data_IF_554545882364
#
_entry.id   IF_554545882364
#
_cell.length_a   1.000
_cell.length_b   1.000
_cell.length_c   1.000
_cell.angle_alpha   90.00
_cell.angle_beta   90.00
_cell.angle_gamma   90.00
#
_symmetry.space_group_name_H-M   'P 1'
#
loop_
_entity.id
_entity.type
_entity.pdbx_description
1 polymer ?
#
# COMPACT_ATOMS: atom_id res chain seq x y z
N UNK A 1 8.67 16.68 -22.32
CA UNK A 1 6.90 16.62 -21.41
C UNK A 1 6.17 15.50 -21.39
N UNK A 2 6.13 14.03 -22.72
CA UNK A 2 5.40 13.32 -22.69
C UNK A 2 5.83 12.26 -21.57
N UNK A 3 7.27 11.88 -21.52
CA UNK A 3 7.85 10.96 -20.70
C UNK A 3 7.23 10.92 -19.20
N UNK A 4 7.26 12.65 -18.58
CA UNK A 4 7.42 12.32 -17.23
C UNK A 4 5.60 12.21 -17.16
N UNK A 5 5.01 12.16 -17.73
CA UNK A 5 3.20 12.62 -17.53
C UNK A 5 3.28 10.71 -17.64
N UNK A 6 3.93 9.87 -19.15
CA UNK A 6 3.46 8.42 -19.32
C UNK A 6 4.22 7.82 -17.72
N UNK A 7 5.19 8.03 -17.07
CA UNK A 7 5.85 7.46 -16.00
C UNK A 7 4.89 7.99 -14.82
N UNK A 8 4.42 8.99 -14.72
CA UNK A 8 3.52 9.48 -13.45
C UNK A 8 2.13 8.72 -13.42
N UNK A 9 1.81 7.93 -14.66
CA UNK A 9 0.63 7.79 -14.85
C UNK A 9 0.79 6.29 -14.45
N UNK A 10 2.05 5.55 -15.23
CA UNK A 10 2.75 3.99 -14.75
C UNK A 10 2.67 3.85 -13.13
N UNK A 11 3.23 4.54 -12.68
CA UNK A 11 3.47 4.41 -10.97
C UNK A 11 2.22 4.80 -10.49
N UNK A 12 1.38 5.68 -10.95
CA UNK A 12 0.15 5.61 -10.08
C UNK A 12 -1.17 4.37 -9.96
N UNK A 13 -0.48 4.13 -11.47
CA UNK A 13 -1.35 2.77 -11.61
C UNK A 13 -1.00 1.23 -10.89
N UNK A 14 0.47 1.41 -10.65
CA UNK A 14 0.68 -0.02 -9.69
C UNK A 14 0.49 0.29 -8.45
N UNK A 15 1.02 1.70 -7.88
CA UNK A 15 0.52 1.86 -6.67
C UNK A 15 -1.06 1.68 -5.80
N UNK A 16 -1.82 2.21 -7.37
CA UNK A 16 -3.37 2.05 -6.47
C UNK A 16 -4.28 0.87 -7.26
N UNK A 17 -3.52 0.48 -7.57
CA UNK A 17 -3.80 -1.03 -8.20
C UNK A 17 -4.81 -2.40 -7.40
N UNK A 18 -4.32 -1.96 -5.94
CA UNK A 18 -5.15 -3.14 -4.81
C UNK A 18 -5.94 -2.52 -3.84
N UNK A 19 -5.95 -0.96 -4.21
CA UNK A 19 -6.23 -0.09 -2.99
C UNK A 19 -8.33 -0.16 -2.73
N UNK A 20 -8.95 -0.54 -4.29
CA UNK A 20 -10.05 -0.86 -4.22
C UNK A 20 -10.89 -1.97 -3.92
N UNK A 21 -9.55 -3.01 -4.04
CA UNK A 21 -9.74 -4.54 -3.41
C UNK A 21 -9.80 -4.58 -2.01
N UNK A 22 -9.02 -3.63 -1.27
CA UNK A 22 -8.72 -3.76 0.21
C UNK A 22 -9.92 -3.23 0.62
N UNK A 23 -10.10 -2.08 0.42
CA UNK A 23 -11.47 -1.26 0.73
C UNK A 23 -12.51 -2.17 0.44
N UNK A 24 -12.91 -3.00 -0.30
CA UNK A 24 -14.16 -3.44 -0.53
C UNK A 24 -13.82 -4.92 0.38
N UNK A 25 -13.23 -5.68 0.68
CA UNK A 25 -13.02 -6.57 1.30
C UNK A 25 -12.75 -5.80 3.09
N UNK A 26 -12.39 -4.87 2.96
CA UNK A 26 -12.86 -4.00 4.72
C UNK A 26 -13.97 -4.19 5.01
N UNK A 27 -14.76 -3.76 3.81
CA UNK A 27 -16.22 -3.10 3.79
C UNK A 27 -17.18 -4.52 4.68
N UNK A 28 -16.93 -5.62 3.42
CA UNK A 28 -17.36 -6.56 3.77
C UNK A 28 -17.31 -7.83 4.83
N UNK A 29 -15.73 -7.83 5.24
CA UNK A 29 -15.76 -8.14 6.36
C UNK A 29 -15.90 -7.53 7.68
N UNK A 30 -16.23 -6.32 7.49
CA UNK A 30 -17.18 -5.48 8.61
C UNK A 30 -18.71 -6.26 8.62
N UNK A 31 -19.21 -6.33 8.09
CA UNK A 31 -20.85 -6.52 7.59
C UNK A 31 -20.84 -8.46 8.12
N UNK A 32 -19.84 -9.18 7.68
CA UNK A 32 -19.72 -10.49 8.07
C UNK A 32 -19.26 -10.32 9.78
N UNK A 33 -18.92 -9.53 10.22
CA UNK A 33 -18.30 -9.18 11.28
C UNK A 33 -19.70 -9.43 12.73
N UNK A 34 -20.84 -8.07 12.21
CA UNK A 34 -21.84 -7.82 12.63
C UNK A 34 -22.95 -8.70 12.62
N UNK A 35 -23.06 -9.56 11.56
CA UNK A 35 -23.52 -10.92 11.55
C UNK A 35 -23.60 -11.81 11.93
N UNK A 36 -22.04 -12.36 12.25
CA UNK A 36 -21.29 -13.53 13.48
C UNK A 36 -21.50 -12.88 14.86
N UNK A 37 -21.36 -11.97 15.19
CA UNK A 37 -21.79 -11.58 16.11
C UNK A 37 -23.62 -11.54 16.80
N UNK A 38 -24.33 -10.96 15.69
CA UNK A 38 -25.73 -10.96 16.09
C UNK A 38 -26.48 -13.06 16.34
N UNK A 39 -25.64 -13.16 15.49
CA UNK A 39 -25.79 -14.82 15.35
C UNK A 39 -25.57 -15.34 16.60
N UNK A 40 -24.21 -14.81 17.36
CA UNK A 40 -23.98 -15.46 18.70
C UNK A 40 -24.76 -14.85 20.01
N UNK A 41 -25.39 -13.20 19.55
CA UNK A 41 -25.98 -13.10 20.87
C UNK A 41 -27.75 -14.06 20.12
N UNK A 42 -27.96 -14.16 19.39
CA UNK A 42 -29.35 -14.92 19.00
C UNK A 42 -28.82 -16.71 19.84
N UNK A 43 -28.31 -17.00 19.81
CA UNK A 43 -27.30 -18.38 20.22
C UNK A 43 -27.84 -18.84 21.82
N UNK A 44 -26.67 -17.83 22.14
CA UNK A 44 -27.09 -17.34 23.70
C UNK A 44 -28.50 -17.14 24.26
N UNK A 45 -29.20 -16.48 23.99
CA UNK A 45 -30.20 -16.40 24.29
C UNK A 45 -31.20 -17.57 23.68
N UNK A 46 -30.44 -18.60 22.76
CA UNK A 46 -31.34 -20.15 22.69
C UNK A 46 -31.13 -21.05 23.97
N UNK A 47 -29.98 -20.37 24.27
CA UNK A 47 -28.99 -21.43 25.02
C UNK A 47 -29.81 -21.24 26.52
N UNK A 48 -30.05 -20.39 27.29
CA UNK A 48 -30.69 -19.95 28.04
C UNK A 48 -32.45 -20.72 28.19
N UNK A 49 -33.14 -20.91 27.14
CA UNK A 49 -34.36 -21.99 26.81
C UNK A 49 -34.05 -23.05 26.55
N UNK A 50 -32.87 -23.99 26.44
CA UNK A 50 -32.16 -25.00 26.30
C UNK A 50 -31.55 -25.69 27.30
N UNK A 51 -31.41 -24.91 28.58
CA UNK A 51 -30.50 -25.52 29.75
C UNK A 51 -31.23 -26.88 30.18
N UNK A 52 -29.97 -28.01 30.13
CA UNK A 52 -30.53 -28.85 30.65
C UNK A 52 -31.01 -30.14 29.46
N UNK A 53 -30.72 -30.24 28.55
CA UNK A 53 -31.21 -30.58 26.65
C UNK A 53 -30.12 -31.23 26.26
N UNK A 54 -30.44 -31.84 25.57
CA UNK A 54 -29.81 -32.43 24.98
C UNK A 54 -28.85 -31.20 23.70
N UNK A 55 -29.89 -30.49 23.33
CA UNK A 55 -29.36 -28.94 22.26
C UNK A 55 -28.62 -27.93 23.05
N UNK A 56 -28.59 -28.54 24.34
CA UNK A 56 -27.41 -27.23 25.19
C UNK A 56 -25.66 -27.38 24.22
N UNK A 57 -25.53 -28.64 23.92
CA UNK A 57 -24.34 -29.27 23.51
C UNK A 57 -23.80 -28.25 22.03
N UNK A 58 -24.83 -28.56 21.45
CA UNK A 58 -25.22 -28.67 19.66
C UNK A 58 -24.77 -26.73 20.03
N UNK A 59 -25.29 -26.15 20.59
CA UNK A 59 -25.25 -24.43 20.92
C UNK A 59 -24.45 -23.72 21.18
N UNK A 60 -23.80 -24.54 22.17
CA UNK A 60 -22.24 -24.36 22.72
C UNK A 60 -21.09 -24.53 21.91
N UNK A 61 -21.11 -25.42 21.14
CA UNK A 61 -20.48 -25.65 19.91
C UNK A 61 -20.82 -24.84 19.06
N UNK A 62 -21.66 -24.58 18.42
CA UNK A 62 -21.84 -23.46 17.45
C UNK A 62 -21.38 -21.99 17.72
N UNK A 63 -21.42 -21.94 19.31
CA UNK A 63 -21.31 -20.37 20.38
C UNK A 63 -19.50 -20.21 19.50
N UNK A 64 -18.68 -21.17 19.78
CA UNK A 64 -17.59 -21.72 19.67
C UNK A 64 -16.29 -21.44 18.39
N UNK A 65 -17.00 -22.26 17.13
CA UNK A 65 -16.88 -22.03 15.97
C UNK A 65 -17.44 -20.21 15.53
N UNK A 66 -18.45 -19.87 15.57
CA UNK A 66 -18.79 -18.37 15.88
C UNK A 66 -17.85 -17.75 16.21
N UNK A 67 -17.37 -17.53 17.43
CA UNK A 67 -16.65 -17.31 18.19
C UNK A 67 -15.27 -17.20 17.19
N UNK A 68 -14.46 -18.25 16.38
CA UNK A 68 -13.17 -18.44 16.68
C UNK A 68 -13.46 -17.63 14.83
N UNK A 69 -14.18 -17.85 14.33
CA UNK A 69 -14.69 -17.14 12.64
C UNK A 69 -14.52 -15.93 13.17
N UNK A 70 -15.17 -15.36 13.96
CA UNK A 70 -14.98 -14.22 14.59
C UNK A 70 -13.58 -13.34 15.05
N UNK A 71 -13.13 -14.12 15.67
CA UNK A 71 -11.29 -14.05 15.89
C UNK A 71 -10.53 -13.78 14.23
N UNK A 72 -11.24 -14.86 13.60
CA UNK A 72 -10.20 -15.02 12.30
C UNK A 72 -10.21 -13.82 11.47
N UNK A 73 -12.07 -13.38 11.52
CA UNK A 73 -12.37 -12.34 10.66
C UNK A 73 -11.64 -10.84 11.08
N UNK A 74 -11.42 -10.70 12.79
CA UNK A 74 -10.62 -9.46 13.19
C UNK A 74 -9.30 -9.50 13.12
N UNK A 75 -8.84 -10.49 13.19
CA UNK A 75 -7.07 -10.60 12.71
C UNK A 75 -6.93 -10.04 11.27
N UNK A 76 -8.06 -10.81 10.05
CA UNK A 76 -7.91 -10.00 8.87
C UNK A 76 -8.05 -9.09 8.56
N UNK A 77 -8.88 -8.32 9.72
CA UNK A 77 -9.08 -6.96 9.56
C UNK A 77 -8.30 -6.13 9.60
N UNK A 78 -7.47 -6.53 11.03
CA UNK A 78 -6.29 -5.58 10.79
C UNK A 78 -4.97 -5.66 10.42
N UNK A 79 -4.88 -6.89 9.66
CA UNK A 79 -4.12 -6.81 8.40
C UNK A 79 -4.17 -6.08 7.80
N UNK A 80 -5.45 -5.88 6.73
CA UNK A 80 -5.80 -5.21 5.83
C UNK A 80 -5.96 -3.39 5.91
N UNK A 81 -6.14 -3.20 7.77
CA UNK A 81 -6.33 -1.91 7.91
C UNK A 81 -5.13 -1.57 7.62
N UNK A 82 -3.93 -2.30 8.33
CA UNK A 82 -2.63 -1.92 8.52
C UNK A 82 -1.97 -1.80 6.42
N UNK A 83 -2.44 -2.23 6.02
CA UNK A 83 -2.01 -2.46 4.61
C UNK A 83 -2.53 -1.11 3.78
N UNK A 84 -3.94 -1.04 4.02
CA UNK A 84 -4.56 0.47 3.79
C UNK A 84 -4.07 1.51 4.35
N UNK A 85 -3.35 1.61 5.27
CA UNK A 85 -2.67 2.90 5.84
C UNK A 85 -1.67 2.96 5.43
N UNK A 86 -0.59 1.79 4.78
CA UNK A 86 0.78 1.41 4.38
C UNK A 86 0.11 2.42 2.55
N UNK A 87 -0.28 1.92 1.77
CA UNK A 87 -0.72 2.10 0.85
C UNK A 87 -1.15 3.80 1.03
N UNK A 88 -2.01 4.75 1.62
CA UNK A 88 -2.08 5.81 2.07
C UNK A 88 -1.08 6.70 2.20
N UNK A 89 -0.17 6.07 3.06
CA UNK A 89 1.47 6.86 2.89
C UNK A 89 1.85 6.77 1.63
N UNK A 90 2.31 5.69 1.33
CA UNK A 90 2.85 5.88 -0.05
C UNK A 90 1.97 6.72 -1.18
N UNK A 91 0.83 7.04 -1.55
CA UNK A 91 0.00 7.72 -2.22
C UNK A 91 0.54 8.75 -1.62
N UNK A 92 0.74 9.53 -0.58
CA UNK A 92 1.06 10.60 -0.60
C UNK A 92 2.38 11.36 -0.45
N UNK A 93 3.10 10.48 -0.01
CA UNK A 93 4.61 10.58 -0.81
C UNK A 93 5.09 10.77 -2.09
N UNK A 94 3.99 9.62 -2.82
CA UNK A 94 3.79 9.60 -4.62
C UNK A 94 3.14 11.11 -4.89
N UNK A 95 1.87 11.82 -4.40
CA UNK A 95 1.64 12.86 -5.03
C UNK A 95 2.18 14.17 -4.28
N UNK A 96 3.27 14.05 -3.25
CA UNK A 96 4.49 15.11 -2.60
C UNK A 96 5.35 15.05 -4.04
N UNK A 97 5.65 14.02 -3.95
CA UNK A 97 7.17 13.90 -5.36
C UNK A 97 6.52 14.43 -6.32
N UNK A 98 5.46 13.96 -6.78
CA UNK A 98 4.67 14.36 -8.23
C UNK A 98 5.11 16.06 -8.55
N UNK A 99 4.36 16.31 -7.06
CA UNK A 99 4.06 18.14 -7.15
C UNK A 99 5.38 18.98 -6.93
N UNK A 100 6.43 18.03 -6.30
CA UNK A 100 7.90 18.67 -6.71
C UNK A 100 8.87 18.59 -7.92
N UNK A 101 7.98 17.23 -8.51
CA UNK A 101 8.50 17.05 -10.10
C UNK A 101 7.88 18.22 -11.25
N UNK A 102 6.54 18.57 -10.51
CA UNK A 102 5.85 19.09 -11.83
C UNK A 102 6.34 20.42 -11.42
N UNK A 103 6.28 21.06 -10.08
CA UNK A 103 7.18 21.99 -9.74
C UNK A 103 8.59 22.60 -10.45
N UNK A 104 9.76 21.56 -10.64
CA UNK A 104 10.81 21.50 -11.58
C UNK A 104 10.43 21.60 -12.61
N UNK A 105 9.94 20.69 -13.26
CA UNK A 105 9.45 20.90 -14.97
C UNK A 105 9.18 22.18 -15.01
N UNK A 106 8.37 22.59 -14.32
CA UNK A 106 7.74 24.25 -15.21
C UNK A 106 8.47 25.29 -14.71
N UNK A 107 9.81 24.77 -13.92
CA UNK A 107 10.57 26.21 -13.59
C UNK A 107 12.35 25.93 -14.18
N UNK A 108 12.10 24.70 -14.77
CA UNK A 108 13.86 24.10 -15.51
C UNK A 108 14.47 24.85 -15.84
N UNK A 109 13.76 25.66 -17.20
CA UNK A 109 14.39 26.33 -18.41
C UNK A 109 14.92 27.89 -17.75
N UNK A 110 14.26 28.21 -16.36
CA UNK A 110 14.60 29.31 -15.84
C UNK A 110 15.72 29.00 -14.39
N UNK A 111 15.68 27.81 -14.28
CA UNK A 111 16.75 27.73 -13.20
C UNK A 111 18.55 27.85 -13.65
N UNK A 112 19.18 28.29 -13.04
CA UNK A 112 20.99 28.01 -13.13
C UNK A 112 21.21 26.60 -13.11
N UNK A 113 22.36 26.08 -13.96
CA UNK A 113 22.59 25.11 -13.73
C UNK A 113 23.21 24.24 -12.29
N UNK A 114 23.19 24.78 -11.00
CA UNK A 114 23.76 24.95 -10.16
C UNK A 114 22.55 24.23 -9.23
N UNK A 115 21.28 24.95 -9.67
CA UNK A 115 19.65 24.80 -9.06
C UNK A 115 19.16 23.75 -9.83
N UNK A 116 19.68 23.57 -10.85
CA UNK A 116 19.11 22.56 -11.48
C UNK A 116 19.60 20.74 -11.09
N UNK A 117 21.02 21.54 -10.90
CA UNK A 117 21.87 20.24 -9.89
C UNK A 117 21.17 19.63 -8.24
N UNK A 118 21.01 20.63 -8.16
CA UNK A 118 20.49 20.14 -6.22
C UNK A 118 19.38 20.13 -6.29
N UNK A 119 18.64 20.11 -7.16
CA UNK A 119 17.05 19.86 -7.34
C UNK A 119 16.96 18.36 -7.70
N UNK A 120 17.84 17.71 -8.54
CA UNK A 120 17.64 16.72 -9.36
C UNK A 120 18.38 15.88 -7.98
N UNK A 121 19.35 16.01 -7.43
CA UNK A 121 20.18 15.28 -6.20
C UNK A 121 18.99 15.48 -4.85
N UNK A 122 18.07 16.31 -5.09
CA UNK A 122 17.17 16.08 -3.61
C UNK A 122 15.75 15.01 -4.16
N UNK A 123 15.99 14.83 -5.75
CA UNK A 123 14.39 13.73 -6.10
C UNK A 123 15.22 12.31 -6.72
N UNK A 124 16.31 12.52 -7.31
CA UNK A 124 17.35 11.03 -7.92
C UNK A 124 17.85 10.47 -6.63
N UNK A 125 17.48 9.21 -6.34
CA UNK A 125 18.27 8.36 -5.38
C UNK A 125 19.95 7.58 -6.20
N UNK A 126 19.24 7.40 -7.64
CA UNK A 126 20.30 6.91 -8.38
C UNK A 126 19.97 6.49 -9.79
N UNK A 127 20.46 6.11 -10.73
CA UNK A 127 20.73 5.90 -11.81
C UNK A 127 21.38 5.30 -12.19
N UNK A 128 20.82 3.80 -13.11
CA UNK A 128 21.81 2.79 -13.50
C UNK A 128 21.20 2.74 -15.13
N UNK A 129 22.45 2.48 -15.95
CA UNK A 129 22.82 2.43 -17.18
C UNK A 129 23.04 1.12 -17.21
N UNK A 130 22.20 0.56 -18.39
CA UNK A 130 22.58 -0.62 -18.78
C UNK A 130 22.91 -1.14 -20.27
N UNK A 131 23.54 0.26 -21.06
CA UNK A 131 23.76 0.36 -22.25
C UNK A 131 22.83 0.75 -23.16
N UNK A 132 21.52 0.19 -23.15
CA UNK A 132 20.24 0.87 -23.82
C UNK A 132 19.14 1.65 -23.25
N UNK A 133 18.94 1.47 -21.78
CA UNK A 133 17.77 2.44 -20.93
C UNK A 133 18.73 3.10 -19.91
N UNK A 134 18.11 3.78 -19.38
CA UNK A 134 18.48 4.49 -18.24
C UNK A 134 17.51 4.11 -17.28
N UNK A 135 17.66 3.52 -15.97
CA UNK A 135 16.47 3.46 -15.01
C UNK A 135 17.09 5.04 -14.03
N UNK A 136 15.71 5.33 -13.37
CA UNK A 136 15.80 6.73 -12.88
C UNK A 136 14.85 6.30 -11.52
N UNK A 137 15.91 5.61 -10.22
CA UNK A 137 15.04 5.42 -9.07
C UNK A 137 15.00 7.36 -8.03
N UNK A 138 14.21 7.14 -7.60
CA UNK A 138 13.56 8.33 -6.98
C UNK A 138 13.63 8.13 -5.52
N UNK A 139 13.83 9.29 -4.42
CA UNK A 139 13.50 9.08 -3.05
C UNK A 139 12.15 8.47 -2.70
N UNK A 140 11.03 9.10 -3.44
CA UNK A 140 10.14 9.15 -3.03
C UNK A 140 8.83 7.70 -3.60
N UNK A 141 9.92 6.76 -3.18
CA UNK A 141 9.47 5.32 -3.68
C UNK A 141 10.34 4.03 -2.88
N UNK A 142 9.45 3.82 -1.58
CA UNK A 142 9.95 2.29 -1.08
C UNK A 142 8.85 1.54 -1.57
N UNK A 143 8.84 1.27 -3.25
CA UNK A 143 8.52 -0.30 -3.62
C UNK A 143 9.85 -0.77 -4.01
N UNK A 144 10.26 -1.68 -3.51
CA UNK A 144 10.92 -2.91 -3.95
C UNK A 144 10.56 -3.84 -4.73
N UNK A 145 9.60 -3.25 -5.68
CA UNK A 145 8.98 -3.80 -5.96
C UNK A 145 9.76 -3.88 -8.07
N UNK A 146 9.92 -4.67 -8.62
CA UNK A 146 11.00 -4.95 -9.87
C UNK A 146 12.41 -4.41 -10.09
N UNK A 147 13.25 -4.85 -8.86
CA UNK A 147 14.86 -4.17 -9.43
C UNK A 147 14.83 -4.94 -10.48
N UNK A 148 15.42 -4.30 -11.77
CA UNK A 148 16.18 -5.07 -13.06
C UNK A 148 16.86 -6.36 -12.63
N UNK A 149 16.88 -7.29 -12.84
CA UNK A 149 17.65 -8.44 -12.33
C UNK A 149 19.09 -8.60 -13.04
N UNK A 150 19.78 -7.25 -13.11
CA UNK A 150 21.14 -6.70 -13.13
C UNK A 150 21.88 -6.09 -12.40
N UNK A 151 22.78 -6.94 -11.64
CA UNK A 151 24.06 -6.77 -10.84
C UNK A 151 24.99 -5.30 -11.61
N UNK A 152 24.32 -4.06 -12.30
CA UNK A 152 25.48 -3.21 -12.62
C UNK A 152 26.09 -2.47 -11.75
N UNK A 153 27.48 -2.26 -12.28
CA UNK A 153 27.88 -1.60 -11.13
C UNK A 153 27.41 -0.85 -10.93
N UNK A 154 27.53 -0.31 -9.60
CA UNK A 154 27.15 1.55 -8.65
C UNK A 154 28.21 2.24 -9.48
N UNK A 155 27.87 3.30 -10.46
CA UNK A 155 28.62 4.35 -10.79
C UNK A 155 28.62 5.68 -10.05
N UNK A 156 29.20 5.83 -8.93
CA UNK A 156 29.30 6.85 -7.55
C UNK A 156 28.78 8.18 -8.61
N UNK A 157 27.66 8.93 -8.39
CA UNK A 157 28.59 9.99 -8.70
C UNK A 157 29.38 10.67 -8.06
N UNK A 158 30.58 10.84 -9.28
CA UNK A 158 31.92 11.55 -8.72
C UNK A 158 31.60 12.65 -8.05
N UNK A 159 31.44 13.15 -6.91
CA UNK A 159 31.91 14.33 -5.90
C UNK A 159 33.40 14.81 -6.79
N UNK A 160 33.58 15.86 -7.00
CA UNK A 160 34.83 16.06 -7.94
C UNK A 160 34.83 16.27 -9.22
N UNK A 161 34.91 17.58 -9.66
CA UNK A 161 35.71 18.29 -10.11
C UNK A 161 35.48 19.40 -10.29
N UNK A 162 36.43 20.58 -9.76
CA UNK A 162 37.05 21.52 -9.49
C UNK A 162 36.83 22.55 -10.72
#
# INVERSE_FOLDING_TARGET
RSFFADFLAQTKKAISGNREGYDAELLTLKEKLAENESSIKALVSSLTKSAGTSAESYIMEQIQELHQTGEDMKNRLAELETLTEHQRFADQEFAFSRQMIESFAANVDDCTVEEKRRLLRAIVKKVVWDGENAWVYLFAGEGEADLPPFDAPEVPLSEDSE
#
